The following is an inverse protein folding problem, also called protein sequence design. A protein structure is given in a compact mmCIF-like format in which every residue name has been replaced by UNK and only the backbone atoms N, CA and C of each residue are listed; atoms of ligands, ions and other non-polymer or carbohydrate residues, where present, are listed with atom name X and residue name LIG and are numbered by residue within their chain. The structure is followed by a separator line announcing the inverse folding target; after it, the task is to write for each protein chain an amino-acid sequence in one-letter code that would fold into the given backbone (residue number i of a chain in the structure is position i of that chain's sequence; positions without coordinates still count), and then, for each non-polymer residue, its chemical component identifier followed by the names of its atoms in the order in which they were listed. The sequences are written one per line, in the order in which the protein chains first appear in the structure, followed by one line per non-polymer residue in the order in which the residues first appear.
data_IF_437702065424
#
_entry.id   IF_437702065424
#
_cell.length_a   1.000
_cell.length_b   1.000
_cell.length_c   1.000
_cell.angle_alpha   90.00
_cell.angle_beta   90.00
_cell.angle_gamma   90.00
#
_symmetry.space_group_name_H-M   'P 1'
#
loop_
_entity.id
_entity.type
_entity.pdbx_description
1 polymer ?
#
# COMPACT_ATOMS: atom_id res chain seq x y z
N UNK A 1 2.60 3.25 20.99
CA UNK A 1 1.55 4.13 20.36
C UNK A 1 0.25 4.24 20.64
N UNK A 2 -0.01 2.71 20.54
CA UNK A 2 -1.61 2.23 21.41
C UNK A 2 -2.57 2.12 20.46
N UNK A 3 -2.64 2.04 19.39
CA UNK A 3 -3.84 2.25 18.42
C UNK A 3 -4.10 3.64 17.65
N UNK A 4 -4.89 3.58 16.75
CA UNK A 4 -5.18 4.87 15.83
C UNK A 4 -7.13 5.04 15.78
N UNK A 5 -7.72 5.86 16.76
CA UNK A 5 -9.27 6.16 15.96
C UNK A 5 -9.50 6.32 14.82
N UNK A 6 -10.14 5.61 13.72
CA UNK A 6 -10.63 6.07 12.55
C UNK A 6 -11.92 5.35 12.11
N UNK A 7 -12.50 6.71 11.93
CA UNK A 7 -13.67 6.06 11.00
C UNK A 7 -13.63 5.24 9.55
N UNK A 8 -13.94 3.66 9.85
CA UNK A 8 -13.69 2.77 8.78
C UNK A 8 -14.97 3.67 7.88
N UNK A 9 -14.99 2.96 6.42
CA UNK A 9 -15.64 3.78 6.01
C UNK A 9 -16.74 2.40 5.06
N UNK A 10 -16.26 1.52 5.44
CA UNK A 10 -17.14 0.16 4.76
C UNK A 10 -16.21 -1.06 5.51
N UNK A 11 -16.81 -1.93 5.67
CA UNK A 11 -16.35 -3.53 6.25
C UNK A 11 -15.35 -4.28 5.11
N UNK A 12 -14.31 -3.97 6.51
CA UNK A 12 -13.19 -5.15 5.79
C UNK A 12 -13.11 -6.48 5.61
N UNK A 13 -13.74 -7.41 4.41
CA UNK A 13 -13.23 -8.93 4.89
C UNK A 13 -12.12 -9.66 4.36
N UNK A 14 -12.39 -10.72 4.40
CA UNK A 14 -10.77 -11.49 4.11
C UNK A 14 -11.53 -12.10 2.52
N UNK A 15 -10.85 -12.95 1.93
CA UNK A 15 -11.17 -13.81 0.89
C UNK A 15 -12.51 -14.68 1.02
N UNK A 16 -12.45 -15.14 2.32
CA UNK A 16 -13.74 -15.85 2.11
C UNK A 16 -15.17 -15.23 3.08
N UNK A 17 -14.91 -13.75 2.85
CA UNK A 17 -15.74 -12.64 3.46
C UNK A 17 -16.42 -12.87 5.19
N UNK A 18 -15.42 -13.72 5.84
CA UNK A 18 -14.76 -13.16 7.20
C UNK A 18 -14.63 -11.41 7.88
N UNK A 19 -15.50 -11.13 8.15
CA UNK A 19 -15.31 -9.58 8.85
C UNK A 19 -14.20 -9.51 9.80
N UNK A 20 -13.06 -8.90 9.25
CA UNK A 20 -12.09 -8.45 9.78
C UNK A 20 -12.21 -7.08 10.49
N UNK A 21 -12.40 -6.01 10.37
CA UNK A 21 -12.73 -4.66 10.66
C UNK A 21 -14.42 -4.20 10.22
N UNK A 22 -14.70 -3.73 10.93
CA UNK A 22 -16.54 -3.55 10.85
C UNK A 22 -16.36 -1.82 10.63
N UNK A 23 -17.35 -1.53 9.64
CA UNK A 23 -17.92 0.22 9.10
C UNK A 23 -17.62 0.66 10.96
N UNK A 24 -17.51 1.95 10.68
CA UNK A 24 -17.66 3.11 11.88
C UNK A 24 -16.74 3.16 12.28
N UNK A 25 -16.39 4.83 13.26
CA UNK A 25 -16.01 4.82 14.26
C UNK A 25 -14.98 4.32 15.24
N UNK A 26 -14.29 3.61 15.17
CA UNK A 26 -13.53 2.74 16.11
C UNK A 26 -11.98 2.70 16.35
N UNK A 27 -11.46 2.17 17.48
CA UNK A 27 -10.26 2.26 17.46
C UNK A 27 -9.56 1.17 16.95
N UNK A 28 -8.22 1.14 16.00
CA UNK A 28 -7.82 0.14 15.17
C UNK A 28 -6.09 0.05 15.95
N UNK A 29 -5.90 -1.02 16.45
CA UNK A 29 -5.06 -1.94 16.42
C UNK A 29 -3.74 -2.25 15.69
N UNK A 30 -2.83 -2.45 15.57
CA UNK A 30 -1.91 -2.71 14.46
C UNK A 30 -2.47 -3.70 13.64
N UNK A 31 -2.97 -4.91 14.24
CA UNK A 31 -3.85 -5.87 13.20
C UNK A 31 -4.70 -5.58 12.37
N UNK A 32 -6.12 -4.69 13.01
CA UNK A 32 -7.00 -3.80 12.16
C UNK A 32 -6.22 -2.99 11.35
N UNK A 33 -5.31 -2.01 11.97
CA UNK A 33 -4.90 -1.20 10.99
C UNK A 33 -4.58 -1.94 9.76
N UNK A 34 -3.71 -2.99 9.49
CA UNK A 34 -3.10 -3.78 8.48
C UNK A 34 -3.90 -4.08 7.76
N UNK A 35 -5.05 -4.92 8.46
CA UNK A 35 -6.50 -5.18 7.46
C UNK A 35 -7.13 -3.93 6.58
N UNK A 36 -7.17 -2.63 7.46
CA UNK A 36 -7.48 -1.92 6.72
C UNK A 36 -7.00 -1.29 5.46
N UNK A 37 -5.66 -1.22 5.81
CA UNK A 37 -4.66 -0.44 5.00
C UNK A 37 -4.24 -1.84 3.62
N UNK A 38 -4.59 -2.64 4.06
CA UNK A 38 -4.42 -4.07 2.88
C UNK A 38 -5.58 -4.22 1.72
N UNK A 39 -6.90 -3.89 2.36
CA UNK A 39 -8.15 -4.39 1.98
C UNK A 39 -8.06 -3.29 0.56
N UNK A 40 -8.52 -4.09 -0.46
CA UNK A 40 -8.78 -3.60 -1.77
C UNK A 40 -10.38 -3.78 -1.98
N UNK A 41 -11.03 -5.05 -2.05
CA UNK A 41 -11.90 -5.51 -2.21
C UNK A 41 -13.05 -4.40 -1.82
N UNK A 42 -13.95 -4.40 -3.67
CA UNK A 42 -14.70 -3.87 -4.03
C UNK A 42 -14.33 -2.30 -4.06
N UNK A 43 -12.82 -1.90 -4.41
CA UNK A 43 -12.56 -0.78 -4.59
C UNK A 43 -11.12 -1.10 -5.73
N UNK A 44 -10.44 0.31 -6.48
CA UNK A 44 -9.02 0.80 -7.04
C UNK A 44 -7.83 0.62 -6.25
N UNK A 45 -6.71 0.18 -6.61
CA UNK A 45 -5.57 0.35 -5.47
C UNK A 45 -5.42 2.77 -5.58
N UNK A 46 -6.24 2.80 -6.30
CA UNK A 46 -6.30 4.43 -6.29
C UNK A 46 -7.06 4.81 -4.81
N UNK A 47 -7.86 4.08 -4.32
CA UNK A 47 -9.19 4.49 -3.52
C UNK A 47 -8.25 3.58 -2.29
N UNK A 48 -7.48 2.34 -2.21
CA UNK A 48 -6.40 1.36 -1.54
C UNK A 48 -5.47 2.92 -1.25
N UNK A 49 -4.64 3.46 -1.48
CA UNK A 49 -3.53 4.43 -1.85
C UNK A 49 -4.58 5.53 -0.41
N UNK A 50 -5.52 6.46 -1.48
CA UNK A 50 -6.15 7.00 -0.63
C UNK A 50 -6.04 7.19 0.83
N UNK A 51 -7.14 5.79 0.90
CA UNK A 51 -7.20 4.97 2.80
C UNK A 51 -5.92 4.77 3.36
N UNK A 52 -5.05 4.39 2.94
CA UNK A 52 -3.18 4.71 3.29
C UNK A 52 -3.13 5.69 3.73
N UNK A 53 -2.96 6.64 2.76
CA UNK A 53 -2.38 7.81 3.22
C UNK A 53 -3.65 8.97 4.18
N UNK A 54 -4.97 8.43 4.30
CA UNK A 54 -5.52 8.96 5.21
C UNK A 54 -5.78 8.52 6.49
N UNK A 55 -5.52 7.87 6.80
CA UNK A 55 -4.98 6.70 8.07
C UNK A 55 -4.05 7.10 8.50
N UNK A 56 -2.85 7.07 7.84
CA UNK A 56 -1.65 7.79 8.11
C UNK A 56 -1.63 9.47 8.48
N UNK A 57 -2.38 10.20 7.83
CA UNK A 57 -2.43 11.19 8.51
C UNK A 57 -3.20 11.52 9.56
N UNK A 58 -4.51 10.37 9.78
CA UNK A 58 -5.12 10.34 10.95
C UNK A 58 -4.22 10.20 12.22
N UNK A 59 -3.39 9.28 12.19
CA UNK A 59 -2.55 8.45 13.08
C UNK A 59 -1.59 9.44 13.50
N UNK A 60 -1.07 10.17 12.74
CA UNK A 60 0.05 11.16 12.69
C UNK A 60 -0.71 13.01 13.58
N UNK A 61 -1.94 13.04 13.35
CA UNK A 61 -2.29 14.05 13.93
C UNK A 61 -3.25 13.29 15.06
N UNK A 62 -2.94 12.43 15.67
CA UNK A 62 -3.63 12.10 17.19
C UNK A 62 -2.56 11.77 17.58
N UNK A 63 -1.02 11.12 17.10
CA UNK A 63 -0.32 11.16 17.74
C UNK A 63 0.74 12.61 18.28
N UNK A 64 0.40 13.41 17.18
CA UNK A 64 1.12 15.18 17.62
C UNK A 64 0.14 15.49 18.67
N UNK A 65 -1.30 15.33 18.47
CA UNK A 65 -2.38 16.15 19.74
C UNK A 65 -1.91 15.26 21.21
N UNK A 66 -1.83 13.97 21.61
CA UNK A 66 -1.33 13.26 22.38
C UNK A 66 0.30 13.65 22.96
N UNK A 67 1.37 14.04 22.64
CA UNK A 67 2.26 14.64 22.50
C UNK A 67 3.23 13.09 21.91
N UNK A 68 2.78 12.11 21.79
CA UNK A 68 3.68 10.72 21.37
C UNK A 68 4.33 10.95 20.31
N UNK A 69 4.56 11.91 19.34
CA UNK A 69 5.76 12.06 18.67
C UNK A 69 6.91 11.91 19.07
N UNK A 70 7.11 12.48 20.64
CA UNK A 70 8.33 12.34 21.42
C UNK A 70 8.53 10.82 21.25
N UNK A 71 7.68 10.22 21.08
CA UNK A 71 8.33 8.44 21.50
C UNK A 71 8.67 7.55 19.98
N UNK A 72 8.35 8.54 19.17
CA UNK A 72 8.46 7.41 18.13
C UNK A 72 9.87 7.33 17.44
N UNK A 73 11.38 8.37 18.29
CA UNK A 73 12.93 7.64 18.33
C UNK A 73 12.74 6.02 18.62
N UNK A 74 12.32 6.01 19.84
CA UNK A 74 12.46 5.09 21.01
C UNK A 74 11.44 3.75 20.66
N UNK A 75 10.58 4.06 19.61
CA UNK A 75 9.56 3.24 19.06
C UNK A 75 10.37 2.29 17.60
N UNK A 76 10.80 3.38 17.26
CA UNK A 76 11.31 2.94 15.77
C UNK A 76 12.58 2.15 16.06
N UNK A 77 13.78 2.64 17.59
CA UNK A 77 15.03 1.73 18.00
C UNK A 77 14.55 0.08 18.42
N UNK A 78 13.15 0.29 18.41
CA UNK A 78 12.68 -1.60 19.07
C UNK A 78 12.44 -1.54 17.92
N UNK A 79 12.37 -1.34 16.80
CA UNK A 79 11.56 -1.97 14.87
C UNK A 79 12.79 -2.18 14.36
N UNK A 80 13.80 -2.06 15.04
CA UNK A 80 15.30 -1.98 13.99
C UNK A 80 15.41 -3.20 12.98
N UNK A 81 15.11 -4.22 13.84
CA UNK A 81 15.12 -5.21 13.19
C UNK A 81 13.94 -5.37 12.33
N UNK A 82 12.75 -5.24 12.27
CA UNK A 82 11.69 -5.47 11.15
C UNK A 82 11.90 -4.09 10.50
N UNK A 83 12.39 -3.03 10.27
CA UNK A 83 12.42 -1.84 9.50
C UNK A 83 13.88 -1.77 8.51
N UNK A 84 14.24 -1.84 7.69
CA UNK A 84 14.90 -1.46 6.95
C UNK A 84 15.57 -0.30 6.47
N UNK A 85 16.19 0.62 6.86
CA UNK A 85 16.25 2.12 6.51
C UNK A 85 17.95 2.73 6.06
N UNK A 86 18.11 3.87 5.30
CA UNK A 86 19.51 4.49 5.19
C UNK A 86 19.64 5.69 6.42
N UNK A 87 18.23 6.14 7.23
CA UNK A 87 18.52 7.18 7.70
C UNK A 87 19.13 7.22 8.66
N UNK A 88 20.08 7.75 9.44
CA UNK A 88 20.60 7.81 10.90
C UNK A 88 19.73 8.32 12.05
N UNK A 89 20.21 7.68 13.26
CA UNK A 89 19.42 8.14 14.13
C UNK A 89 19.48 9.34 14.69
N UNK A 90 20.52 10.36 14.30
CA UNK A 90 20.61 11.77 14.62
C UNK A 90 19.21 12.39 13.14
N UNK A 91 19.31 12.01 12.33
CA UNK A 91 18.42 12.16 10.96
C UNK A 91 16.89 11.88 12.16
N UNK A 92 16.84 11.14 12.50
CA UNK A 92 15.29 10.47 12.74
C UNK A 92 15.08 11.07 14.06
N UNK A 93 15.56 11.47 15.01
CA UNK A 93 15.69 12.35 16.09
C UNK A 93 15.33 13.47 15.25
N UNK A 94 15.87 14.06 14.36
CA UNK A 94 15.82 15.58 13.74
C UNK A 94 14.27 15.63 13.44
N UNK A 95 13.78 15.03 13.09
CA UNK A 95 12.95 14.50 12.36
C UNK A 95 11.85 14.76 13.02
N UNK A 96 12.00 13.47 14.15
CA UNK A 96 10.84 13.58 15.20
C UNK A 96 10.41 15.08 15.70
N UNK A 97 11.48 15.73 15.99
CA UNK A 97 11.82 17.02 16.81
C UNK A 97 11.14 17.96 15.85
N UNK A 98 11.32 17.92 14.48
CA UNK A 98 10.48 18.79 13.45
C UNK A 98 9.18 18.69 12.98
N UNK A 99 8.57 17.17 13.20
CA UNK A 99 7.69 16.86 13.28
C UNK A 99 6.61 17.57 14.47
N UNK A 100 6.94 17.12 15.64
CA UNK A 100 6.52 17.71 16.57
C UNK A 100 6.36 19.37 17.10
N UNK A 101 8.08 20.00 16.77
CA UNK A 101 7.45 21.40 16.90
C UNK A 101 7.21 22.25 15.42
N UNK A 102 6.86 22.14 14.34
CA UNK A 102 6.70 22.91 13.38
C UNK A 102 5.56 22.22 12.85
N UNK A 103 5.01 21.01 12.23
CA UNK A 103 4.43 20.36 11.20
C UNK A 103 3.10 20.50 11.42
N UNK A 104 2.08 21.53 11.05
CA UNK A 104 0.65 21.15 11.29
C UNK A 104 0.00 19.95 10.64
N UNK A 105 -0.39 19.33 11.46
CA UNK A 105 -1.21 17.84 10.72
C UNK A 105 -2.58 18.77 8.91
N UNK A 106 -2.56 19.61 9.20
CA UNK A 106 -3.52 19.77 8.36
C UNK A 106 -2.71 20.26 7.27
N UNK A 107 -1.34 20.85 7.34
CA UNK A 107 -0.85 21.15 6.33
C UNK A 107 -0.11 20.22 5.72
N UNK A 108 -0.55 18.62 6.10
CA UNK A 108 0.28 17.78 5.15
C UNK A 108 -1.08 17.42 4.05
N UNK A 109 -0.80 17.63 2.69
CA UNK A 109 -1.36 16.80 1.36
C UNK A 109 -0.98 15.90 0.82
N UNK A 110 -1.86 15.09 0.20
CA UNK A 110 -1.77 13.83 -0.11
C UNK A 110 -1.79 13.83 -1.60
N UNK A 111 -0.61 13.36 -2.30
CA UNK A 111 -1.25 13.02 -3.90
C UNK A 111 -0.48 11.75 -4.33
N UNK A 112 -1.31 11.36 -5.54
CA UNK A 112 -1.09 9.93 -6.07
C UNK A 112 -0.63 10.28 -7.17
N UNK A 113 0.12 9.58 -7.45
CA UNK A 113 0.99 9.64 -9.75
C UNK A 113 -0.46 9.21 -10.63
N UNK A 114 -0.77 9.93 -11.19
CA UNK A 114 -2.11 9.86 -12.20
C UNK A 114 -0.81 8.96 -13.32
N UNK A 115 -1.96 7.80 -13.84
CA UNK A 115 -1.88 7.00 -14.91
C UNK A 115 -3.60 6.42 -15.05
N UNK A 116 -2.86 5.10 -16.34
CA UNK A 116 -4.11 4.36 -16.22
C UNK A 116 -3.32 2.58 -16.32
N UNK A 117 -4.68 2.15 -15.92
CA UNK A 117 -4.72 0.12 -16.65
C UNK A 117 -4.32 0.21 -17.56
N UNK A 118 -3.49 -0.78 -18.41
CA UNK A 118 -3.26 -1.81 -19.43
C UNK A 118 -2.63 -2.79 -19.32
N UNK A 119 -3.14 -3.76 -20.10
CA UNK A 119 -2.55 -5.66 -20.82
C UNK A 119 -1.92 -5.34 -21.48
N UNK A 120 -0.91 -6.20 -21.40
CA UNK A 120 0.20 -6.45 -22.35
C UNK A 120 1.40 -7.39 -22.09
N UNK A 121 2.09 -7.97 -23.22
CA UNK A 121 3.45 -8.28 -22.71
C UNK A 121 4.88 -7.51 -21.87
N UNK A 122 5.37 -8.46 -21.75
CA UNK A 122 6.88 -8.65 -21.27
C UNK A 122 7.33 -9.11 -22.14
N UNK A 123 8.66 -9.08 -22.69
CA UNK A 123 9.73 -9.85 -23.61
C UNK A 123 10.14 -11.02 -22.44
N UNK A 124 9.90 -12.44 -22.61
CA UNK A 124 10.49 -13.55 -21.75
C UNK A 124 9.12 -13.81 -20.56
N UNK A 125 8.06 -13.42 -20.68
CA UNK A 125 6.98 -13.73 -20.10
C UNK A 125 6.33 -14.42 -21.14
N UNK A 126 5.73 -15.86 -20.24
CA UNK A 126 4.39 -15.98 -21.03
C UNK A 126 2.77 -16.03 -21.54
N UNK A 127 2.39 -14.58 -20.50
CA UNK A 127 1.19 -14.05 -20.31
C UNK A 127 1.58 -13.05 -20.20
N UNK A 128 0.30 -12.45 -20.33
CA UNK A 128 -0.17 -10.77 -20.61
C UNK A 128 -0.56 -10.22 -19.07
N UNK A 129 0.10 -9.45 -17.90
CA UNK A 129 -0.32 -8.66 -17.15
C UNK A 129 -0.32 -7.53 -17.11
N UNK A 130 -1.62 -6.97 -15.99
CA UNK A 130 -1.96 -5.73 -16.00
C UNK A 130 -0.97 -4.77 -15.24
N UNK A 131 -0.95 -3.53 -16.20
CA UNK A 131 0.30 -2.79 -16.02
C UNK A 131 -0.11 -1.49 -15.35
N UNK A 132 0.83 -0.49 -14.81
CA UNK A 132 -0.15 0.40 -14.14
C UNK A 132 0.77 1.69 -15.42
N UNK A 133 0.20 2.32 -16.37
CA UNK A 133 1.25 3.51 -16.76
C UNK A 133 1.04 4.51 -16.66
N UNK A 134 1.92 5.51 -16.55
CA UNK A 134 2.08 6.39 -15.97
C UNK A 134 2.05 7.59 -16.61
N UNK A 135 0.84 8.46 -16.28
CA UNK A 135 1.07 10.04 -17.06
C UNK A 135 2.00 10.81 -16.97
N UNK A 136 2.87 10.63 -17.81
CA UNK A 136 4.30 11.09 -17.85
C UNK A 136 3.87 13.17 -17.49
N UNK A 137 2.79 14.11 -18.43
CA UNK A 137 2.76 14.74 -18.25
C UNK A 137 2.24 15.34 -17.01
N UNK A 138 1.23 14.39 -16.26
CA UNK A 138 0.40 15.14 -14.98
C UNK A 138 1.66 14.64 -13.98
N UNK A 139 2.77 14.02 -14.24
CA UNK A 139 3.92 13.61 -13.49
C UNK A 139 5.04 14.66 -13.28
N UNK A 140 5.31 15.47 -14.44
CA UNK A 140 5.91 16.32 -14.61
C UNK A 140 5.29 18.16 -14.34
N UNK A 141 3.96 17.60 -14.22
CA UNK A 141 3.25 18.83 -13.57
C UNK A 141 3.36 18.77 -11.84
N UNK A 142 3.11 17.42 -11.24
CA UNK A 142 3.01 17.17 -10.12
C UNK A 142 4.53 17.49 -9.18
N UNK A 143 5.44 17.13 -10.20
CA UNK A 143 6.37 17.75 -9.19
C UNK A 143 6.83 18.60 -9.24
N UNK A 144 6.88 19.26 -10.39
CA UNK A 144 6.79 21.11 -10.07
C UNK A 144 5.84 21.80 -9.23
N UNK A 145 4.53 21.76 -9.11
CA UNK A 145 3.45 21.72 -8.14
C UNK A 145 4.39 21.45 -6.77
N UNK A 146 5.06 20.62 -6.29
CA UNK A 146 5.23 20.08 -4.77
C UNK A 146 6.91 20.34 -4.68
N UNK A 147 7.70 20.64 -5.49
CA UNK A 147 8.97 21.25 -5.24
C UNK A 147 10.34 22.11 -6.13
N UNK A 148 8.65 22.39 -7.13
CA UNK A 148 9.03 24.11 -8.20
C UNK A 148 10.66 23.47 -8.52
N UNK A 149 10.62 22.36 -8.89
CA UNK A 149 11.12 21.23 -10.28
C UNK A 149 10.54 21.48 -11.48
N UNK A 150 11.11 21.77 -12.44
CA UNK A 150 10.79 21.58 -13.83
C UNK A 150 11.59 19.91 -14.74
N UNK A 151 10.86 18.96 -14.62
CA UNK A 151 11.23 17.49 -14.96
C UNK A 151 10.97 17.64 -16.75
N UNK A 152 12.13 16.80 -17.38
CA UNK A 152 11.57 16.54 -18.70
C UNK A 152 10.61 15.15 -18.60
N UNK A 153 9.44 15.04 -19.43
CA UNK A 153 8.32 13.90 -19.47
C UNK A 153 9.30 12.69 -19.53
N UNK A 154 9.00 11.74 -19.25
CA UNK A 154 10.01 10.08 -19.60
C UNK A 154 9.55 9.77 -20.82
N UNK A 155 9.98 9.22 -21.84
CA UNK A 155 9.84 8.65 -22.74
C UNK A 155 7.80 7.77 -22.42
N UNK A 156 7.05 8.04 -23.41
CA UNK A 156 6.20 6.71 -23.00
C UNK A 156 6.02 5.59 -22.78
N UNK A 157 5.17 5.09 -21.36
CA UNK A 157 5.58 3.16 -21.73
C UNK A 157 4.55 2.60 -22.69
N UNK A 158 6.03 1.77 -23.33
CA UNK A 158 5.65 0.76 -24.34
C UNK A 158 5.51 -0.67 -23.68
N UNK A 159 3.91 -0.92 -23.99
CA UNK A 159 3.75 -2.59 -23.54
C UNK A 159 4.28 -3.50 -25.30
N UNK A 160 4.16 -4.33 -25.09
CA UNK A 160 4.11 -5.74 -25.85
C UNK A 160 2.74 -6.06 -26.33
N UNK A 161 2.20 -6.10 -26.88
CA UNK A 161 1.09 -6.63 -27.53
C UNK A 161 0.13 -7.75 -26.54
N UNK A 162 -0.97 -8.29 -26.13
CA UNK A 162 -1.27 -8.54 -25.40
C UNK A 162 -0.82 -10.19 -25.99
N UNK A 163 -0.12 -10.96 -25.09
CA UNK A 163 -0.23 -12.33 -26.14
C UNK A 163 -1.08 -13.23 -25.95
N UNK A 164 -1.38 -13.97 -27.03
CA UNK A 164 -2.89 -14.50 -27.00
C UNK A 164 -2.40 -15.65 -26.25
N UNK A 165 -3.80 -16.00 -25.61
CA UNK A 165 -3.75 -17.29 -24.67
C UNK A 165 -3.56 -18.56 -25.42
N UNK A 166 -1.90 -19.29 -25.58
CA UNK A 166 -2.42 -20.68 -26.04
C UNK A 166 -3.09 -21.16 -25.13
N UNK A 167 -4.51 -21.79 -26.27
CA UNK A 167 -4.69 -22.81 -26.00
C UNK A 167 -4.10 -23.70 -25.10
N UNK A 168 -4.59 -24.57 -23.43
CA UNK A 168 -3.92 -25.25 -23.00
C UNK A 168 -3.75 -27.06 -24.18
N UNK A 169 -2.42 -27.16 -24.53
CA UNK A 169 -2.02 -27.90 -25.33
C UNK A 169 -2.75 -29.40 -24.61
N UNK A 170 -3.84 -29.54 -25.70
CA UNK A 170 -4.00 -30.83 -25.35
C UNK A 170 -2.96 -31.99 -24.94
N UNK A 171 -2.36 -32.28 -23.73
CA UNK A 171 -1.58 -33.84 -23.22
C UNK A 171 -2.35 -34.59 -24.29
N UNK A 172 -2.04 -35.13 -24.48
CA UNK A 172 -2.55 -36.94 -25.32
C UNK A 172 -2.62 -37.88 -23.75
N UNK A 173 -3.71 -37.76 -22.79
CA UNK A 173 -3.80 -38.78 -21.74
C UNK A 173 -3.13 -38.86 -20.61
N UNK A 174 -4.06 -38.25 -19.68
CA UNK A 174 -4.33 -38.84 -18.28
C UNK A 174 -5.29 -39.15 -17.91
N UNK A 175 -5.72 -40.41 -17.43
CA UNK A 175 -7.18 -41.24 -16.76
C UNK A 175 -7.55 -40.28 -15.91
N UNK A 176 -8.32 -40.62 -15.33
CA UNK A 176 -9.21 -39.82 -14.64
C UNK A 176 -9.02 -39.33 -13.06
N UNK A 177 -9.45 -38.07 -12.95
CA UNK A 177 -9.00 -37.38 -11.83
C UNK A 177 -9.56 -37.77 -10.77
N UNK A 178 -8.38 -38.31 -9.40
CA UNK A 178 -8.24 -37.54 -8.38
C UNK A 178 -7.79 -36.69 -7.63
N UNK A 179 -8.77 -36.55 -6.83
CA UNK A 179 -8.35 -35.22 -6.12
C UNK A 179 -7.65 -35.36 -5.35
N UNK A 180 -6.48 -34.47 -4.31
CA UNK A 180 -6.53 -34.39 -2.92
C UNK A 180 -6.49 -33.37 -2.66
N UNK A 181 -7.31 -33.16 -1.90
CA UNK A 181 -7.66 -32.48 -0.40
C UNK A 181 -6.10 -31.81 -0.09
N UNK A 182 -6.38 -30.80 0.92
CA UNK A 182 -5.25 -30.51 1.97
C UNK A 182 -3.73 -29.48 1.75
N UNK A 183 -3.66 -28.65 2.26
CA UNK A 183 -2.80 -27.97 2.47
C UNK A 183 -3.05 -27.13 4.28
N UNK A 184 -3.74 -27.76 4.78
CA UNK A 184 -3.60 -28.11 6.04
C UNK A 184 -2.05 -28.14 6.57
N UNK A 185 -1.41 -27.21 6.44
CA UNK A 185 0.27 -27.28 7.37
C UNK A 185 0.85 -25.80 7.08
N UNK A 186 -0.01 -24.88 7.86
CA UNK A 186 0.94 -24.00 8.22
C UNK A 186 -0.20 -23.07 9.70
N UNK A 187 -0.30 -24.65 10.87
CA UNK A 187 -0.25 -24.42 12.33
C UNK A 187 1.48 -24.86 12.75
N UNK A 188 1.75 -23.33 13.16
CA UNK A 188 3.05 -23.64 13.89
C UNK A 188 2.28 -22.81 15.18
N UNK A 189 2.19 -24.07 16.15
CA UNK A 189 1.79 -23.75 17.88
C UNK A 189 3.16 -24.65 18.08
N UNK A 190 3.41 -23.87 19.54
CA UNK A 190 2.50 -22.85 20.64
C UNK A 190 4.21 -21.85 20.78
#
# INVERSE_FOLDING_TARGET
MGGVWYDVPKDVTDWNGRLLVGKGYQKLDGLKFMYFIRSRKGSSDRVRAANQQAILKAAFSQFKQANKLIYAPQVFLGMTRNVRTNLSIEQILALARFATQKIDSDSISNNTLAGRYESGGIPGRRESLPYYLLDHPKRVKLVENIWGKVVEPGPPDTLLPPLKKEDPETEPGAGPSDEPSELEDFLLEP
#
